data_IF_935659441430
#
_entry.id   IF_935659441430
#
_cell.length_a   1.000
_cell.length_b   1.000
_cell.length_c   1.000
_cell.angle_alpha   90.00
_cell.angle_beta   90.00
_cell.angle_gamma   90.00
#
_symmetry.space_group_name_H-M   'P 1'
#
loop_
_entity.id
_entity.type
_entity.pdbx_description
1 polymer ?
#
# COMPACT_ATOMS: atom_id res chain seq x y z
N UNK A 1 -14.48 13.69 -16.73
CA UNK A 1 -15.09 13.53 -15.13
C UNK A 1 -14.54 13.36 -14.05
N UNK A 2 -13.59 12.19 -14.35
CA UNK A 2 -12.49 12.27 -12.47
C UNK A 2 -12.01 13.46 -11.89
N UNK A 3 -10.80 14.49 -12.69
CA UNK A 3 -10.13 15.40 -12.01
C UNK A 3 -10.33 15.34 -11.09
N UNK A 4 -11.54 15.70 -10.90
CA UNK A 4 -12.19 16.93 -9.39
C UNK A 4 -11.77 15.89 -8.09
N UNK A 5 -11.71 14.48 -8.57
CA UNK A 5 -11.44 14.05 -7.03
C UNK A 5 -9.80 13.70 -6.73
N UNK A 6 -8.87 14.37 -8.11
CA UNK A 6 -7.55 14.95 -7.83
C UNK A 6 -7.20 16.14 -7.06
N UNK A 7 -5.71 16.06 -6.20
CA UNK A 7 -5.26 17.39 -5.40
C UNK A 7 -4.16 18.50 -6.48
N UNK A 8 -4.10 17.97 -8.17
CA UNK A 8 -3.52 18.42 -9.43
C UNK A 8 -3.54 20.02 -8.83
N UNK A 9 -2.32 21.07 -8.90
CA UNK A 9 -2.64 22.09 -9.26
C UNK A 9 -3.18 22.61 -10.93
N UNK A 10 -4.02 23.26 -10.76
CA UNK A 10 -5.57 23.58 -12.27
C UNK A 10 -4.64 23.68 -13.44
N UNK A 11 -3.76 24.48 -13.60
CA UNK A 11 -2.32 24.62 -14.01
C UNK A 11 -1.46 24.12 -14.67
N UNK A 12 -1.42 22.50 -14.04
CA UNK A 12 -0.21 21.52 -13.49
C UNK A 12 -0.76 20.52 -15.06
N UNK A 13 -0.38 20.02 -16.19
CA UNK A 13 -0.84 18.65 -16.38
C UNK A 13 0.30 17.25 -16.25
N UNK A 14 -0.28 16.69 -15.65
CA UNK A 14 0.34 15.88 -15.17
C UNK A 14 0.93 14.81 -16.10
N UNK A 15 1.78 14.60 -16.94
CA UNK A 15 2.14 13.19 -17.72
C UNK A 15 2.62 12.04 -17.23
N UNK A 16 3.37 12.10 -15.91
CA UNK A 16 3.85 11.42 -14.89
C UNK A 16 3.45 10.84 -13.63
N UNK A 17 1.77 10.52 -14.19
CA UNK A 17 0.99 10.22 -12.97
C UNK A 17 1.73 8.47 -12.42
N UNK A 18 2.55 8.11 -12.78
CA UNK A 18 3.26 6.40 -12.48
C UNK A 18 4.02 6.57 -11.60
N UNK A 19 4.42 8.06 -11.24
CA UNK A 19 5.42 8.39 -10.13
C UNK A 19 5.11 8.47 -9.00
N UNK A 20 3.91 9.55 -9.07
CA UNK A 20 3.21 9.79 -7.32
C UNK A 20 1.65 9.72 -7.75
N UNK A 21 1.22 9.05 -6.89
CA UNK A 21 -0.63 8.42 -7.33
C UNK A 21 -0.61 10.07 -5.97
N UNK A 22 -1.68 10.62 -6.44
CA UNK A 22 -2.75 11.71 -5.85
C UNK A 22 -3.80 11.17 -5.77
N UNK A 23 -4.92 11.42 -4.98
CA UNK A 23 -6.41 11.54 -4.77
C UNK A 23 -6.79 12.25 -3.16
N UNK A 24 -7.52 12.66 -3.47
CA UNK A 24 -8.09 14.01 -2.80
C UNK A 24 -8.92 12.96 -1.05
N UNK A 25 -9.76 12.09 -1.80
CA UNK A 25 -10.16 11.15 -0.76
C UNK A 25 -9.71 10.82 0.11
N UNK A 26 -8.44 10.19 -0.17
CA UNK A 26 -7.14 9.11 0.52
C UNK A 26 -6.49 10.55 1.67
N UNK A 27 -6.37 11.66 0.95
CA UNK A 27 -5.65 13.10 1.83
C UNK A 27 -6.18 12.75 2.93
N UNK A 28 -7.83 13.34 2.94
CA UNK A 28 -8.62 13.38 4.24
C UNK A 28 -9.24 12.70 4.84
N UNK A 29 -8.95 10.76 4.44
CA UNK A 29 -9.00 9.66 5.76
C UNK A 29 -8.06 9.46 6.02
N UNK A 30 -6.55 9.87 5.47
CA UNK A 30 -5.19 9.56 6.13
C UNK A 30 -5.27 10.97 7.32
N UNK A 31 -5.29 11.75 6.80
CA UNK A 31 -5.60 13.11 7.60
C UNK A 31 -6.29 13.05 9.08
N UNK A 32 -7.90 12.35 8.86
CA UNK A 32 -8.77 11.97 10.32
C UNK A 32 -8.29 10.74 11.15
N UNK A 33 -7.23 9.83 10.34
CA UNK A 33 -6.56 8.95 11.03
C UNK A 33 -5.47 8.90 11.89
N UNK A 34 -4.64 10.21 10.87
CA UNK A 34 -3.37 11.05 11.93
C UNK A 34 -4.14 11.73 13.63
N UNK A 35 -4.98 12.32 13.44
CA UNK A 35 -5.99 12.93 14.43
C UNK A 35 -6.96 11.89 15.83
N UNK A 36 -7.18 10.70 15.09
CA UNK A 36 -7.30 9.97 16.21
C UNK A 36 -5.85 9.26 17.28
N UNK A 37 -4.76 8.91 16.29
CA UNK A 37 -3.78 8.73 16.68
C UNK A 37 -3.17 9.54 17.41
N UNK A 38 -3.18 11.02 17.48
CA UNK A 38 -3.56 12.54 18.41
C UNK A 38 -4.11 12.27 19.49
N UNK A 39 -5.17 11.72 19.36
CA UNK A 39 -6.07 11.86 20.20
C UNK A 39 -6.01 11.31 21.61
N UNK A 40 -6.27 9.77 21.02
CA UNK A 40 -6.23 8.73 21.78
C UNK A 40 -5.54 7.50 21.37
N UNK A 41 -4.13 7.79 21.59
CA UNK A 41 -3.36 6.38 20.81
C UNK A 41 -3.71 5.33 21.10
N UNK A 42 -3.41 5.05 22.19
CA UNK A 42 -3.98 3.64 22.67
C UNK A 42 -5.52 2.82 22.23
N UNK A 43 -6.32 3.96 22.51
CA UNK A 43 -7.35 3.59 21.94
C UNK A 43 -7.31 2.94 20.32
N UNK A 44 -6.64 3.89 19.68
CA UNK A 44 -6.48 3.73 18.32
C UNK A 44 -5.62 2.60 17.84
N UNK A 45 -4.68 2.36 17.80
CA UNK A 45 -3.57 1.60 17.72
C UNK A 45 -3.71 0.16 18.46
N UNK A 46 -4.45 0.36 19.72
CA UNK A 46 -4.55 -1.40 19.94
C UNK A 46 -5.86 -1.69 20.13
N UNK A 47 -6.96 -0.85 19.87
CA UNK A 47 -8.22 -1.80 19.93
C UNK A 47 -8.86 -1.66 18.78
N UNK A 48 -9.16 -0.03 18.06
CA UNK A 48 -10.06 0.08 17.20
C UNK A 48 -8.98 0.14 15.72
N UNK A 49 -7.51 0.26 15.81
CA UNK A 49 -7.28 0.12 14.52
C UNK A 49 -7.11 -1.35 14.08
N UNK A 50 -7.31 -2.55 14.50
CA UNK A 50 -6.92 -3.58 13.38
C UNK A 50 -7.72 -4.58 12.50
N UNK A 51 -9.29 -3.90 13.12
CA UNK A 51 -10.19 -4.14 12.06
C UNK A 51 -10.02 -3.53 10.63
N UNK A 52 -9.20 -2.71 10.26
CA UNK A 52 -9.47 -2.01 8.88
C UNK A 52 -8.12 -2.50 8.34
N UNK A 53 -7.10 -2.67 8.71
CA UNK A 53 -6.46 -3.85 7.49
C UNK A 53 -7.08 -5.04 7.57
N UNK A 54 -7.60 -5.67 8.05
CA UNK A 54 -8.63 -6.54 7.69
C UNK A 54 -9.05 -6.53 6.57
N UNK A 55 -10.44 -5.57 6.66
CA UNK A 55 -11.13 -5.12 5.96
C UNK A 55 -10.48 -4.37 4.57
N UNK A 56 -9.50 -4.31 4.36
CA UNK A 56 -8.66 -3.66 3.45
C UNK A 56 -8.30 -5.01 2.81
N UNK A 57 -7.72 -5.99 3.38
CA UNK A 57 -7.13 -7.10 2.78
C UNK A 57 -8.08 -8.09 2.36
N UNK A 58 -9.01 -8.13 3.06
CA UNK A 58 -10.51 -8.56 2.04
C UNK A 58 -11.02 -8.00 0.43
N UNK A 59 -10.69 -6.85 0.38
CA UNK A 59 -11.23 -6.22 -0.14
C UNK A 59 -10.13 -6.08 -1.50
N UNK A 60 -9.15 -5.76 -1.17
CA UNK A 60 -8.08 -6.27 -2.57
C UNK A 60 -7.94 -7.72 -2.47
N UNK A 61 -8.50 -8.90 -1.85
CA UNK A 61 -8.38 -10.19 -2.37
C UNK A 61 -9.32 -10.60 -3.35
N UNK A 62 -10.38 -9.73 -3.00
CA UNK A 62 -11.57 -9.97 -3.73
C UNK A 62 -11.06 -8.61 -5.22
N UNK A 63 -10.68 -7.77 -5.74
CA UNK A 63 -10.51 -7.26 -6.23
C UNK A 63 -9.81 -7.94 -7.38
N UNK A 64 -8.41 -8.82 -6.51
CA UNK A 64 -7.31 -9.62 -7.41
C UNK A 64 -7.97 -10.90 -7.39
N UNK A 65 -9.07 -11.45 -7.28
CA UNK A 65 -9.08 -13.04 -7.31
C UNK A 65 -8.39 -13.48 -6.57
N UNK A 66 -8.52 -13.34 -5.70
CA UNK A 66 -7.86 -14.41 -4.47
C UNK A 66 -8.59 -14.72 -3.75
N UNK A 67 -9.06 -16.17 -3.59
CA UNK A 67 -10.38 -16.72 -2.73
C UNK A 67 -9.72 -16.43 -1.17
N UNK A 68 -8.78 -16.32 -0.80
CA UNK A 68 -8.56 -16.23 0.75
C UNK A 68 -7.46 -15.43 0.98
N UNK A 69 -8.15 -14.22 1.99
CA UNK A 69 -8.02 -12.97 2.12
C UNK A 69 -6.54 -12.80 2.94
N UNK A 70 -6.25 -13.98 4.01
CA UNK A 70 -5.08 -14.55 4.35
C UNK A 70 -3.72 -14.67 3.55
N UNK A 71 -3.98 -14.47 1.81
CA UNK A 71 -2.62 -14.93 1.01
C UNK A 71 -2.40 -13.09 0.57
N UNK A 72 -3.19 -12.16 1.14
CA UNK A 72 -2.75 -10.75 1.13
C UNK A 72 -2.32 -10.17 2.49
N UNK A 73 -1.46 -9.73 2.70
CA UNK A 73 -0.74 -8.73 3.39
C UNK A 73 -0.15 -7.46 2.59
N UNK A 74 -0.34 -6.05 3.90
CA UNK A 74 0.01 -4.72 3.68
C UNK A 74 1.65 -4.77 3.80
N UNK A 75 2.43 -3.89 3.04
CA UNK A 75 3.64 -3.93 3.29
C UNK A 75 3.79 -2.01 2.75
N UNK A 76 4.81 -1.63 3.16
CA UNK A 76 5.17 0.02 2.79
C UNK A 76 5.22 0.37 1.39
N UNK A 77 6.01 -0.03 0.83
CA UNK A 77 5.59 -0.39 -0.73
C UNK A 77 6.39 -1.86 -1.77
N UNK A 78 6.46 -1.57 -2.99
CA UNK A 78 7.08 -2.43 -4.02
C UNK A 78 8.25 -3.05 -3.51
N UNK A 79 9.19 -2.23 -3.19
CA UNK A 79 11.09 -2.61 -2.72
C UNK A 79 10.67 -2.68 -1.22
N UNK A 80 9.97 -3.13 -0.29
CA UNK A 80 9.78 -3.52 0.89
C UNK A 80 9.02 -5.13 0.96
N UNK A 81 8.39 -5.27 -0.31
CA UNK A 81 7.93 -6.30 -0.72
C UNK A 81 9.41 -7.25 -1.38
N UNK A 82 9.76 -7.14 -2.46
CA UNK A 82 10.74 -7.86 -2.71
C UNK A 82 12.41 -8.09 -2.15
N UNK A 83 12.40 -6.90 -1.22
CA UNK A 83 13.11 -7.30 0.07
C UNK A 83 12.96 -8.24 1.08
N UNK A 84 11.88 -8.16 1.38
CA UNK A 84 11.15 -9.01 2.30
C UNK A 84 11.22 -10.53 1.98
N UNK A 85 10.88 -11.22 0.64
CA UNK A 85 10.85 -11.94 -0.16
C UNK A 85 12.43 -12.39 -0.08
N UNK A 86 13.74 -11.46 -0.79
CA UNK A 86 14.83 -12.03 -0.94
C UNK A 86 15.53 -12.19 0.11
N UNK A 87 15.03 -11.69 1.16
CA UNK A 87 16.04 -11.61 2.39
C UNK A 87 15.36 -13.26 3.75
N UNK A 88 14.13 -13.51 3.29
CA UNK A 88 13.63 -14.41 3.59
C UNK A 88 13.62 -16.03 3.43
N UNK A 89 14.32 -16.47 1.93
CA UNK A 89 15.09 -17.66 1.69
C UNK A 89 16.43 -18.08 2.52
N UNK A 90 16.72 -19.23 2.84
CA UNK A 90 17.66 -20.10 2.90
C UNK A 90 18.56 -20.21 1.74
N UNK A 91 19.43 -19.26 1.47
CA UNK A 91 20.04 -19.25 0.14
C UNK A 91 21.28 -20.66 0.04
N UNK A 92 21.62 -21.25 -0.43
CA UNK A 92 22.35 -22.36 -0.98
C UNK A 92 23.64 -22.02 -1.86
N UNK A 93 24.81 -22.81 -1.64
CA UNK A 93 25.80 -21.98 -2.40
C UNK A 93 25.55 -21.72 -3.77
N UNK A 94 25.08 -22.83 -4.73
CA UNK A 94 24.24 -23.03 -5.96
C UNK A 94 22.92 -22.27 -6.26
N UNK A 95 22.24 -21.94 -5.43
CA UNK A 95 21.40 -20.96 -5.89
C UNK A 95 21.59 -20.31 -6.71
N UNK A 96 20.82 -19.50 -7.65
CA UNK A 96 20.85 -18.37 -8.52
C UNK A 96 19.43 -17.66 -8.90
N UNK A 97 19.97 -16.17 -8.84
CA UNK A 97 18.63 -15.53 -9.00
C UNK A 97 18.76 -14.81 -10.83
N UNK A 98 17.55 -15.37 -11.05
CA UNK A 98 17.06 -15.22 -12.62
C UNK A 98 16.36 -13.62 -12.95
N UNK A 99 16.81 -12.26 -13.48
CA UNK A 99 16.25 -10.77 -13.48
C UNK A 99 16.01 -11.17 -15.12
N UNK A 100 15.63 -9.80 -15.27
CA UNK A 100 15.64 -9.09 -17.04
C UNK A 100 16.25 -7.78 -16.64
N UNK A 101 16.93 -7.63 -17.78
CA UNK A 101 17.42 -6.83 -18.05
C UNK A 101 16.72 -4.91 -17.46
N UNK A 102 15.31 -5.24 -18.08
CA UNK A 102 14.04 -4.36 -17.74
C UNK A 102 13.46 -4.19 -15.80
N UNK A 103 14.17 -4.78 -14.80
CA UNK A 103 13.08 -4.98 -14.08
C UNK A 103 14.46 -4.36 -13.15
N UNK A 104 13.47 -3.55 -11.77
CA UNK A 104 13.67 -2.49 -11.07
C UNK A 104 14.87 -2.95 -9.64
#
# INVERSE_FOLDING_TARGET
ALKEYFHFDPEYVNLNHGESLDCRHFLDRSARGADKIKTNPDLFMRLTYQPMPIAVREKVASFIGVSNANEVVLVPNASNGVNTVLKSFIWEAEDVIVTCETSY
#
